data_IF_856269104164
#
_entry.id   IF_856269104164
#
_cell.length_a   1.000
_cell.length_b   1.000
_cell.length_c   1.000
_cell.angle_alpha   90.00
_cell.angle_beta   90.00
_cell.angle_gamma   90.00
#
_symmetry.space_group_name_H-M   'P 1'
#
loop_
_entity.id
_entity.type
_entity.pdbx_description
1 polymer ?
#
# COMPACT_ATOMS: atom_id res chain seq x y z
N UNK A 1 -28.20 49.07 15.94
CA UNK A 1 -27.38 49.38 15.08
C UNK A 1 -25.97 48.84 15.12
N UNK A 2 -25.53 48.63 14.32
CA UNK A 2 -25.59 47.60 13.04
C UNK A 2 -24.97 46.33 12.81
N UNK A 3 -26.22 45.58 11.87
CA UNK A 3 -25.51 43.99 11.48
C UNK A 3 -24.80 44.70 10.28
N UNK A 4 -24.25 44.00 9.60
CA UNK A 4 -23.65 43.60 8.67
C UNK A 4 -23.69 42.02 8.24
N UNK A 5 -24.39 41.72 7.46
CA UNK A 5 -24.28 41.34 6.13
C UNK A 5 -23.56 40.45 5.19
N UNK A 6 -23.87 39.42 4.51
CA UNK A 6 -23.82 38.59 3.58
C UNK A 6 -22.71 38.55 2.02
N UNK A 7 -22.42 37.48 1.70
CA UNK A 7 -21.97 37.65 0.19
C UNK A 7 -22.15 36.23 0.08
N UNK A 8 -23.05 35.31 -0.63
CA UNK A 8 -23.29 33.97 -1.42
C UNK A 8 -23.72 34.47 -2.27
N UNK A 9 -22.58 34.41 -3.81
CA UNK A 9 -22.49 34.02 -4.87
C UNK A 9 -23.60 32.91 -5.35
N UNK A 10 -24.36 33.23 -6.14
CA UNK A 10 -25.26 32.09 -6.93
C UNK A 10 -24.89 32.91 -8.64
N UNK A 11 -24.19 31.61 -8.87
CA UNK A 11 -24.42 31.87 -10.60
C UNK A 11 -25.78 30.72 -11.28
N UNK A 12 -26.31 31.23 -11.79
CA UNK A 12 -27.25 30.59 -12.52
C UNK A 12 -26.52 29.85 -13.76
N UNK A 13 -26.86 28.87 -13.93
CA UNK A 13 -26.97 27.83 -15.55
C UNK A 13 -28.76 27.71 -15.65
N UNK A 14 -28.94 28.61 -16.55
CA UNK A 14 -30.60 28.10 -17.27
C UNK A 14 -29.88 27.90 -18.83
N UNK A 15 -30.33 26.99 -18.77
CA UNK A 15 -31.05 26.29 -20.32
C UNK A 15 -30.34 25.09 -20.36
N UNK A 16 -31.71 23.65 -20.50
CA UNK A 16 -31.63 22.51 -20.74
C UNK A 16 -32.51 22.90 -22.07
N UNK A 17 -31.81 22.35 -23.44
CA UNK A 17 -33.07 21.50 -23.81
C UNK A 17 -33.34 19.92 -23.98
N UNK A 18 -35.01 20.60 -23.70
CA UNK A 18 -35.40 19.38 -23.37
C UNK A 18 -35.01 18.39 -24.94
N UNK A 19 -34.77 16.92 -24.53
CA UNK A 19 -35.09 15.89 -25.42
C UNK A 19 -34.56 14.35 -25.29
N UNK A 20 -34.73 14.09 -24.56
CA UNK A 20 -34.04 12.41 -24.39
C UNK A 20 -35.57 11.39 -23.47
N UNK A 21 -36.63 10.87 -23.99
CA UNK A 21 -37.19 10.25 -23.16
C UNK A 21 -36.56 9.22 -22.82
N UNK A 22 -36.36 8.79 -21.31
CA UNK A 22 -35.68 7.41 -21.31
C UNK A 22 -37.16 6.59 -20.38
N UNK A 23 -37.09 5.67 -21.24
CA UNK A 23 -38.32 4.80 -20.49
C UNK A 23 -37.26 3.62 -19.11
N UNK A 24 -37.84 3.82 -18.42
CA UNK A 24 -37.71 2.94 -17.01
C UNK A 24 -38.76 2.57 -16.81
N UNK A 25 -38.53 0.90 -16.70
CA UNK A 25 -39.98 -0.04 -15.97
C UNK A 25 -40.34 -0.03 -14.59
N UNK A 26 -41.37 0.39 -14.40
CA UNK A 26 -42.11 -0.15 -13.50
C UNK A 26 -41.87 -2.05 -12.84
N UNK A 27 -41.42 -1.78 -11.51
CA UNK A 27 -41.77 -2.58 -10.66
C UNK A 27 -42.19 -2.23 -9.69
N UNK A 28 -43.37 -3.41 -9.38
CA UNK A 28 -44.87 -2.62 -8.08
C UNK A 28 -44.03 -2.79 -6.83
N UNK A 29 -44.73 -2.03 -5.88
CA UNK A 29 -44.66 -1.91 -4.41
C UNK A 29 -45.74 -3.47 -4.10
N UNK A 30 -45.64 -3.83 -2.99
CA UNK A 30 -46.42 -4.66 -2.21
C UNK A 30 -46.32 -4.30 -0.72
N UNK A 31 -47.16 -3.89 0.21
CA UNK A 31 -46.70 -3.50 1.41
C UNK A 31 -47.23 -4.95 2.38
N UNK A 32 -46.87 -5.27 3.15
CA UNK A 32 -47.74 -5.91 4.87
C UNK A 32 -47.16 -5.57 6.16
N UNK A 33 -47.58 -4.58 6.56
CA UNK A 33 -47.74 -4.33 8.01
C UNK A 33 -47.30 -5.65 8.97
N UNK A 34 -46.79 -4.65 9.80
CA UNK A 34 -46.67 -4.80 11.68
C UNK A 34 -47.07 -6.16 12.40
N UNK A 35 -46.44 -6.72 13.19
CA UNK A 35 -47.19 -6.88 14.64
C UNK A 35 -45.89 -7.56 15.77
N UNK A 36 -45.60 -6.93 16.74
CA UNK A 36 -45.51 -7.02 18.31
C UNK A 36 -44.90 -8.27 18.50
N UNK A 37 -43.26 -8.29 19.27
CA UNK A 37 -43.20 -9.23 20.14
C UNK A 37 -42.45 -8.61 20.93
N UNK A 38 -43.03 -8.69 22.25
CA UNK A 38 -42.57 -8.38 23.36
C UNK A 38 -41.60 -9.40 23.98
N UNK A 39 -40.16 -8.98 24.40
CA UNK A 39 -39.59 -9.52 24.88
C UNK A 39 -38.88 -8.99 26.56
N UNK A 40 -39.39 -9.31 28.09
CA UNK A 40 -38.50 -8.57 29.19
C UNK A 40 -37.61 -8.78 29.66
N UNK A 41 -37.60 -7.43 29.87
CA UNK A 41 -36.12 -7.85 30.89
C UNK A 41 -36.18 -8.35 32.00
N UNK A 42 -35.47 -8.88 32.42
CA UNK A 42 -35.34 -9.46 33.76
C UNK A 42 -33.77 -8.83 33.96
N UNK A 43 -34.20 -7.99 35.60
CA UNK A 43 -32.74 -7.58 35.70
C UNK A 43 -32.30 -9.06 37.02
N UNK A 44 -31.01 -8.60 37.94
CA UNK A 44 -30.47 -9.30 38.77
C UNK A 44 -29.05 -10.37 38.37
N UNK A 45 -28.39 -10.13 38.99
CA UNK A 45 -27.94 -8.92 40.32
C UNK A 45 -26.21 -9.12 40.59
N UNK A 46 -25.92 -8.21 40.42
CA UNK A 46 -23.80 -8.04 41.28
C UNK A 46 -23.87 -8.41 42.16
N UNK A 47 -22.63 -8.62 42.67
CA UNK A 47 -22.05 -8.49 43.91
C UNK A 47 -21.09 -9.64 44.52
N UNK A 48 -19.84 -9.94 45.32
CA UNK A 48 -18.78 -9.42 44.49
C UNK A 48 -17.69 -10.33 45.84
N UNK A 49 -16.04 -10.62 44.99
CA UNK A 49 -15.03 -10.44 46.86
C UNK A 49 -13.77 -10.04 45.83
N UNK A 50 -12.87 -9.58 45.63
CA UNK A 50 -12.19 -9.59 47.11
C UNK A 50 -10.86 -10.66 47.04
N UNK A 51 -9.78 -11.08 47.36
CA UNK A 51 -9.01 -9.88 48.27
C UNK A 51 -7.48 -10.80 47.99
N UNK A 52 -6.35 -10.46 47.72
CA UNK A 52 -4.64 -9.89 48.69
C UNK A 52 -3.71 -9.73 48.05
N UNK A 53 -3.31 -8.83 47.94
CA UNK A 53 -1.64 -8.70 48.19
C UNK A 53 -0.77 -9.38 48.52
N UNK A 54 0.68 -9.28 47.77
CA UNK A 54 1.84 -9.57 48.04
C UNK A 54 2.62 -9.01 47.27
N UNK A 55 3.61 -7.51 47.49
CA UNK A 55 4.71 -7.22 47.93
C UNK A 55 5.82 -7.86 48.28
N UNK A 56 6.86 -7.69 47.73
CA UNK A 56 8.59 -7.69 48.35
C UNK A 56 9.40 -7.52 47.62
N UNK A 57 9.76 -5.93 48.16
CA UNK A 57 11.22 -5.06 47.84
C UNK A 57 12.32 -6.37 48.24
N UNK A 58 13.20 -6.13 48.07
CA UNK A 58 14.82 -6.22 48.63
C UNK A 58 15.56 -5.47 47.70
N UNK A 59 16.32 -4.57 47.88
CA UNK A 59 17.50 -3.54 47.36
C UNK A 59 18.91 -4.30 48.34
N UNK A 60 19.94 -4.49 47.52
CA UNK A 60 21.02 -3.43 48.41
C UNK A 60 22.45 -3.81 47.31
N UNK A 61 22.69 -3.22 46.64
CA UNK A 61 24.07 -2.15 47.02
C UNK A 61 25.20 -2.96 46.17
N UNK A 62 25.61 -1.79 44.91
CA UNK A 62 26.88 -1.43 45.14
C UNK A 62 28.46 -2.02 45.72
N UNK A 63 29.31 -1.81 44.25
CA UNK A 63 30.23 -1.11 44.50
C UNK A 63 30.90 -0.70 43.13
N UNK A 64 31.35 0.46 43.07
CA UNK A 64 32.05 1.21 42.04
C UNK A 64 33.68 0.73 41.81
N UNK A 65 33.84 0.37 41.02
CA UNK A 65 35.21 1.15 40.56
C UNK A 65 35.57 1.47 38.91
N UNK A 66 36.47 2.31 38.63
CA UNK A 66 36.51 3.35 37.36
C UNK A 66 37.55 2.66 36.31
N UNK A 67 37.16 3.06 35.28
CA UNK A 67 37.94 3.15 33.55
C UNK A 67 39.57 2.94 33.57
N UNK A 68 39.99 2.95 32.63
CA UNK A 68 39.22 3.81 31.12
C UNK A 68 39.22 2.40 30.20
N UNK A 69 39.42 2.14 29.20
CA UNK A 69 39.11 2.76 27.80
C UNK A 69 39.98 2.61 27.12
N UNK A 70 39.71 1.15 25.90
CA UNK A 70 40.49 1.36 24.91
C UNK A 70 39.18 1.31 23.88
N UNK A 71 39.64 1.44 22.79
CA UNK A 71 38.81 2.44 21.23
C UNK A 71 38.17 0.83 20.71
N UNK A 72 36.79 1.68 20.92
CA UNK A 72 35.92 0.88 19.71
C UNK A 72 35.01 1.91 19.24
N UNK A 73 35.30 1.57 17.60
CA UNK A 73 34.53 2.37 16.95
C UNK A 73 33.08 2.58 16.22
N UNK A 74 32.56 3.45 16.75
CA UNK A 74 31.22 4.13 16.94
C UNK A 74 30.83 3.90 15.41
N UNK A 75 30.02 2.90 14.73
CA UNK A 75 29.34 2.86 13.66
C UNK A 75 27.81 3.72 13.90
N UNK A 76 28.05 5.20 13.47
CA UNK A 76 26.84 5.99 13.64
C UNK A 76 26.22 5.55 12.60
N UNK A 77 25.21 4.87 13.06
CA UNK A 77 23.42 4.74 12.38
C UNK A 77 22.86 6.10 11.79
N UNK A 78 23.69 6.64 10.68
CA UNK A 78 23.24 7.57 10.11
C UNK A 78 21.73 7.39 9.56
N UNK A 79 20.69 7.99 10.09
CA UNK A 79 19.59 8.51 9.15
C UNK A 79 19.94 9.66 8.66
N UNK A 80 19.88 8.77 7.08
CA UNK A 80 20.25 10.11 6.19
C UNK A 80 18.63 10.23 6.28
N UNK A 81 18.46 11.73 6.71
CA UNK A 81 17.12 12.41 6.48
C UNK A 81 17.25 12.85 4.90
N UNK A 82 16.44 12.58 4.35
CA UNK A 82 16.47 12.93 2.62
C UNK A 82 16.02 14.33 3.19
N UNK A 83 16.59 15.27 2.23
CA UNK A 83 16.00 16.66 2.36
C UNK A 83 14.10 16.91 2.01
N UNK A 84 13.61 18.01 2.07
CA UNK A 84 12.20 17.87 1.75
C UNK A 84 12.63 18.24 -0.24
N UNK A 85 12.28 16.98 -0.54
CA UNK A 85 12.90 17.40 -2.17
C UNK A 85 12.08 18.27 -2.63
N UNK A 86 12.80 19.09 -3.69
CA UNK A 86 12.18 20.14 -4.23
C UNK A 86 11.48 19.70 -5.32
N UNK A 87 10.32 20.66 -5.56
CA UNK A 87 8.98 20.46 -6.73
C UNK A 87 9.29 19.96 -7.85
N UNK A 88 10.54 20.26 -8.43
CA UNK A 88 11.17 19.58 -9.97
C UNK A 88 12.04 18.21 -9.28
N UNK A 89 12.17 17.83 -8.24
CA UNK A 89 12.94 16.61 -8.34
C UNK A 89 11.98 15.13 -8.63
N UNK A 90 12.48 14.29 -9.60
CA UNK A 90 11.54 12.89 -9.66
C UNK A 90 12.81 11.74 -9.11
N UNK A 91 11.93 10.85 -8.29
CA UNK A 91 13.11 9.99 -7.95
C UNK A 91 12.81 8.52 -8.81
N UNK A 92 13.58 7.54 -8.97
CA UNK A 92 13.56 6.30 -9.70
C UNK A 92 14.07 5.46 -8.53
N UNK A 93 14.43 3.93 -9.16
CA UNK A 93 15.32 2.94 -8.74
C UNK A 93 16.99 3.13 -8.87
N UNK A 94 17.68 2.14 -8.07
CA UNK A 94 18.63 2.48 -8.15
C UNK A 94 19.26 2.12 -9.57
N UNK A 95 20.74 2.48 -10.13
CA UNK A 95 20.94 1.97 -11.04
C UNK A 95 21.38 0.37 -11.51
N UNK A 96 20.59 0.41 -12.67
CA UNK A 96 21.22 -0.91 -12.99
C UNK A 96 22.14 -1.32 -14.09
N UNK A 97 22.93 -0.09 -14.53
CA UNK A 97 23.69 -0.25 -15.40
C UNK A 97 25.06 -1.02 -14.69
N UNK A 98 25.49 -1.54 -15.75
CA UNK A 98 27.02 -2.75 -14.93
C UNK A 98 28.29 -1.52 -14.40
N UNK A 99 28.27 -1.49 -13.19
CA UNK A 99 29.42 -0.67 -12.36
C UNK A 99 29.01 0.42 -11.81
N UNK A 100 27.32 0.75 -11.45
CA UNK A 100 27.18 1.87 -11.30
C UNK A 100 26.69 1.54 -10.02
N UNK A 101 27.07 1.66 -8.65
CA UNK A 101 26.75 1.74 -7.26
C UNK A 101 25.40 2.92 -7.00
N UNK A 102 24.93 3.87 -7.87
CA UNK A 102 23.74 4.74 -7.93
C UNK A 102 22.77 3.59 -6.90
N UNK A 103 22.52 4.23 -5.82
CA UNK A 103 21.55 3.92 -4.61
C UNK A 103 19.76 4.12 -4.96
N UNK A 104 20.03 5.54 -6.01
CA UNK A 104 18.49 6.09 -6.48
C UNK A 104 18.58 6.84 -7.13
N UNK A 105 17.83 6.18 -8.51
CA UNK A 105 17.65 7.77 -9.45
C UNK A 105 17.13 8.56 -9.02
N UNK A 106 17.92 10.00 -9.59
CA UNK A 106 17.44 11.24 -9.36
C UNK A 106 17.36 12.19 -10.25
N UNK A 107 16.22 13.19 -10.56
CA UNK A 107 16.50 13.98 -11.53
C UNK A 107 15.80 15.02 -11.21
N UNK A 108 16.66 16.19 -11.60
CA UNK A 108 16.24 17.42 -11.66
C UNK A 108 15.39 18.01 -12.94
N UNK A 109 14.15 19.03 -12.52
CA UNK A 109 13.76 19.49 -14.21
C UNK A 109 13.17 18.88 -15.33
N UNK A 110 13.29 17.43 -14.65
CA UNK A 110 12.95 16.28 -15.78
C UNK A 110 13.72 16.73 -17.18
N UNK A 111 14.81 16.55 -16.69
CA UNK A 111 16.46 16.02 -17.27
C UNK A 111 16.25 14.30 -17.30
N UNK A 112 16.27 13.64 -18.02
CA UNK A 112 16.19 11.80 -18.19
C UNK A 112 17.46 11.69 -17.60
N UNK A 113 18.70 12.76 -17.02
CA UNK A 113 19.90 11.99 -16.72
C UNK A 113 20.13 12.59 -15.02
N UNK A 114 20.03 11.14 -14.38
CA UNK A 114 20.27 10.98 -13.23
C UNK A 114 21.26 12.26 -12.44
N UNK A 115 20.88 13.14 -11.43
CA UNK A 115 22.17 13.85 -10.81
C UNK A 115 22.80 12.84 -9.86
N UNK A 116 22.71 11.63 -9.70
CA UNK A 116 23.58 10.96 -8.82
C UNK A 116 24.80 9.97 -9.71
N UNK A 117 24.13 9.60 -11.09
CA UNK A 117 25.36 8.62 -11.65
C UNK A 117 25.53 8.89 -13.57
N UNK A 118 24.57 10.27 -13.88
CA UNK A 118 24.96 10.92 -15.12
C UNK A 118 24.36 9.79 -15.98
N UNK A 119 23.39 8.40 -15.76
CA UNK A 119 23.29 7.56 -16.53
C UNK A 119 21.19 8.04 -16.55
N UNK A 120 20.79 7.39 -17.92
CA UNK A 120 19.67 7.57 -18.19
C UNK A 120 18.37 7.24 -17.32
N UNK A 121 17.34 7.53 -16.99
CA UNK A 121 15.92 7.24 -16.71
C UNK A 121 15.37 5.88 -16.72
N UNK A 122 16.08 5.42 -18.36
CA UNK A 122 15.72 4.13 -18.18
C UNK A 122 17.06 3.08 -17.65
N UNK A 123 17.95 3.48 -17.31
CA UNK A 123 18.72 2.42 -16.51
C UNK A 123 18.57 2.77 -15.11
N UNK A 124 17.47 3.08 -14.78
CA UNK A 124 16.85 3.60 -13.67
C UNK A 124 15.00 2.73 -13.36
N UNK A 125 14.49 1.79 -14.51
CA UNK A 125 13.56 1.14 -14.71
C UNK A 125 13.45 0.13 -14.10
N UNK A 126 12.70 -0.71 -13.89
CA UNK A 126 12.46 -2.21 -13.19
C UNK A 126 12.91 -2.88 -14.37
N UNK A 127 13.48 -3.42 -14.26
CA UNK A 127 13.47 -4.59 -15.37
C UNK A 127 11.87 -5.68 -15.63
N UNK A 128 11.69 -5.84 -16.61
CA UNK A 128 10.23 -6.20 -16.74
C UNK A 128 10.09 -7.62 -16.32
N UNK A 129 11.34 -8.55 -16.01
CA UNK A 129 11.35 -9.71 -15.67
C UNK A 129 11.15 -10.66 -14.38
N UNK A 130 11.14 -9.74 -13.18
CA UNK A 130 10.79 -9.98 -11.78
C UNK A 130 9.91 -10.17 -11.41
N UNK A 131 10.00 -11.42 -10.46
CA UNK A 131 8.53 -11.06 -9.44
C UNK A 131 7.67 -9.61 -8.85
N UNK A 132 9.04 -8.62 -8.62
CA UNK A 132 8.66 -7.62 -8.82
C UNK A 132 8.31 -6.48 -9.63
N UNK A 133 8.63 -6.49 -11.10
CA UNK A 133 8.20 -5.72 -12.16
C UNK A 133 6.60 -5.24 -12.07
N UNK A 134 6.83 -4.18 -11.90
CA UNK A 134 5.63 -3.27 -11.74
C UNK A 134 4.49 -3.19 -13.27
N UNK A 135 4.28 -3.29 -13.79
CA UNK A 135 3.28 -3.57 -14.89
C UNK A 135 2.31 -2.44 -15.03
N UNK A 136 2.63 -1.16 -14.17
CA UNK A 136 1.92 0.48 -14.11
C UNK A 136 3.03 1.41 -14.89
N UNK A 137 2.85 1.76 -16.28
CA UNK A 137 3.08 3.06 -16.44
C UNK A 137 3.09 4.56 -15.43
N UNK A 138 4.55 4.68 -15.63
CA UNK A 138 4.37 6.06 -14.33
C UNK A 138 4.09 5.79 -12.94
N UNK A 139 5.03 4.75 -12.84
CA UNK A 139 5.16 4.52 -10.91
C UNK A 139 5.28 5.56 -10.49
N UNK A 140 4.80 6.00 -9.54
CA UNK A 140 4.99 6.43 -8.35
C UNK A 140 5.45 5.81 -6.74
N UNK A 141 6.84 5.73 -6.38
CA UNK A 141 7.45 5.00 -5.69
C UNK A 141 6.71 5.11 -4.32
N UNK A 142 6.11 5.78 -3.87
CA UNK A 142 5.87 6.05 -2.37
C UNK A 142 6.42 5.50 -1.12
N UNK A 143 7.58 5.92 -0.95
CA UNK A 143 8.56 5.71 -0.32
C UNK A 143 8.11 5.83 1.49
N UNK A 144 7.22 6.53 1.65
CA UNK A 144 6.58 7.20 2.63
C UNK A 144 5.49 5.97 3.17
N UNK A 145 5.02 5.73 2.34
CA UNK A 145 4.03 4.58 2.43
C UNK A 145 4.45 3.53 2.61
N UNK A 146 5.48 2.68 1.87
CA UNK A 146 6.32 1.55 1.87
C UNK A 146 6.66 1.36 3.42
N UNK A 147 7.42 2.29 3.70
CA UNK A 147 8.17 2.12 5.12
C UNK A 147 7.51 2.27 6.16
N UNK A 148 6.10 2.89 6.12
CA UNK A 148 5.26 2.94 7.60
C UNK A 148 4.28 1.81 6.83
N UNK A 149 3.89 0.84 5.96
CA UNK A 149 3.59 -0.48 5.86
C UNK A 149 4.66 -1.64 6.65
N UNK A 150 6.07 -1.64 6.25
CA UNK A 150 7.27 -2.42 6.68
C UNK A 150 7.16 -2.21 7.65
N UNK A 151 6.94 -1.16 8.34
CA UNK A 151 7.14 -1.00 10.35
C UNK A 151 6.22 -1.47 10.77
N UNK A 152 4.96 -0.86 10.61
CA UNK A 152 3.89 -2.17 10.76
C UNK A 152 3.79 -3.46 11.04
N UNK A 153 4.38 -4.12 9.36
CA UNK A 153 4.10 -5.38 9.47
C UNK A 153 5.31 -6.23 10.41
N UNK A 154 6.87 -5.66 10.24
CA UNK A 154 7.70 -5.95 11.77
C UNK A 154 6.90 -5.82 13.29
N UNK A 155 6.09 -4.45 13.61
CA UNK A 155 5.62 -4.72 15.02
C UNK A 155 4.62 -5.67 15.30
N UNK A 156 3.84 -6.16 14.42
CA UNK A 156 2.72 -6.67 14.11
C UNK A 156 2.63 -7.93 14.31
N UNK A 157 3.97 -8.43 13.19
CA UNK A 157 3.59 -9.56 12.38
C UNK A 157 2.79 -9.89 11.29
N UNK A 158 1.96 -9.16 11.27
CA UNK A 158 0.28 -9.17 10.46
C UNK A 158 -0.22 -7.59 9.86
N UNK A 159 0.03 -7.46 8.51
CA UNK A 159 -0.51 -6.45 8.28
C UNK A 159 -1.67 -6.51 7.27
N UNK A 160 -2.95 -5.87 6.99
CA UNK A 160 -3.94 -6.05 6.21
C UNK A 160 -4.15 -4.74 5.44
N UNK A 161 -4.27 -4.78 4.24
CA UNK A 161 -4.20 -3.36 3.70
C UNK A 161 -5.58 -3.87 2.78
N UNK A 162 -6.64 -3.23 2.89
CA UNK A 162 -8.11 -3.20 2.49
C UNK A 162 -8.37 -1.61 1.75
N UNK A 163 -8.44 -1.87 0.43
CA UNK A 163 -8.48 -1.22 -0.14
C UNK A 163 -9.58 -1.04 -1.65
N UNK A 164 -10.30 0.07 -2.25
CA UNK A 164 -11.08 -0.59 -3.57
C UNK A 164 -10.38 -1.13 -4.90
N UNK A 165 -10.83 -1.20 -5.92
CA UNK A 165 -10.32 -1.81 -7.27
C UNK A 165 -9.33 -0.57 -7.72
N UNK A 166 -8.33 -0.90 -8.40
CA UNK A 166 -7.55 0.16 -9.10
C UNK A 166 -6.25 0.66 -8.24
N UNK A 167 -6.78 1.02 -6.80
CA UNK A 167 -6.20 2.13 -5.98
C UNK A 167 -4.32 1.65 -6.25
N UNK A 168 -4.01 0.76 -6.95
CA UNK A 168 -2.56 0.66 -6.92
C UNK A 168 -2.06 -0.16 -5.63
N UNK A 169 -3.04 -1.64 -5.28
CA UNK A 169 -3.14 -2.60 -3.85
C UNK A 169 -1.50 -3.08 -4.58
N UNK A 170 -1.75 -4.16 -5.17
CA UNK A 170 -0.57 -5.35 -6.11
C UNK A 170 0.38 -3.92 -6.69
N UNK A 171 0.53 -3.31 -6.95
CA UNK A 171 2.15 -2.11 -6.66
C UNK A 171 2.32 -2.32 -5.54
N UNK A 172 1.33 -1.59 -4.54
CA UNK A 172 2.35 -1.62 -2.81
C UNK A 172 2.80 -2.81 -2.65
N UNK A 173 2.35 -3.97 -3.05
CA UNK A 173 3.19 -5.33 -2.97
C UNK A 173 4.52 -5.41 -3.09
N UNK A 174 4.17 -5.17 -4.47
CA UNK A 174 5.49 -5.22 -5.51
C UNK A 174 6.86 -4.14 -5.12
N UNK A 175 6.44 -2.75 -4.67
CA UNK A 175 7.04 -1.23 -4.07
C UNK A 175 7.39 -1.86 -2.68
N UNK A 176 6.74 -2.77 -1.79
CA UNK A 176 7.46 -3.06 -0.64
C UNK A 176 8.10 -4.36 -0.76
N UNK A 177 7.86 -5.18 -1.85
CA UNK A 177 8.91 -6.18 -1.92
C UNK A 177 9.77 -6.11 -2.40
N UNK A 178 10.38 -5.33 -3.36
CA UNK A 178 11.67 -4.55 -3.88
C UNK A 178 12.25 -3.45 -2.84
N UNK A 179 11.20 -2.91 -1.68
CA UNK A 179 12.23 -2.12 -0.81
C UNK A 179 12.63 -2.83 -0.12
N UNK A 180 12.15 -4.52 0.68
CA UNK A 180 12.60 -5.11 1.29
C UNK A 180 14.10 -5.22 0.58
N UNK A 181 13.78 -6.26 -0.54
CA UNK A 181 14.51 -6.99 -1.29
C UNK A 181 16.44 -5.93 -1.10
N UNK A 182 15.73 -5.00 -1.60
CA UNK A 182 17.38 -4.01 -1.61
C UNK A 182 17.74 -3.32 -0.36
N UNK A 183 16.79 -2.87 0.44
CA UNK A 183 17.75 -1.81 1.91
C UNK A 183 17.20 -3.41 3.07
N UNK A 184 16.12 -4.30 3.40
CA UNK A 184 16.39 -5.06 4.45
C UNK A 184 17.00 -6.68 3.96
N UNK A 185 18.46 -6.44 4.00
CA UNK A 185 18.90 -8.24 3.70
C UNK A 185 18.54 -8.90 5.29
N UNK A 186 17.88 -8.97 6.12
CA UNK A 186 17.16 -9.17 6.99
C UNK A 186 15.47 -10.34 6.59
N UNK A 187 15.39 -9.67 6.13
CA UNK A 187 14.17 -9.70 5.20
C UNK A 187 13.54 -10.91 4.27
N UNK A 188 13.10 -11.56 3.67
CA UNK A 188 13.00 -12.71 2.18
C UNK A 188 11.88 -12.45 1.67
N UNK A 189 11.23 -11.54 1.12
CA UNK A 189 10.07 -11.02 0.39
C UNK A 189 9.51 -12.16 -0.36
N UNK A 190 8.42 -12.64 -0.22
CA UNK A 190 7.74 -13.16 -0.88
C UNK A 190 6.44 -12.93 -1.59
N UNK A 191 6.03 -12.85 -2.88
CA UNK A 191 4.90 -12.24 -3.65
C UNK A 191 4.02 -13.59 -3.90
N UNK A 192 2.93 -13.28 -3.58
CA UNK A 192 2.24 -14.41 -3.91
C UNK A 192 0.35 -13.96 -4.23
N UNK A 193 -0.18 -14.54 -4.90
CA UNK A 193 -1.47 -14.13 -5.14
C UNK A 193 -1.99 -15.36 -4.76
N UNK A 194 -3.35 -14.88 -3.99
CA UNK A 194 -3.89 -16.12 -3.40
C UNK A 194 -4.82 -16.92 -4.29
N UNK A 195 -4.94 -18.53 -3.90
CA UNK A 195 -5.12 -19.26 -4.57
C UNK A 195 -5.95 -20.45 -3.39
N UNK A 196 -7.22 -20.61 -3.52
CA UNK A 196 -8.01 -21.73 -3.09
C UNK A 196 -7.25 -22.78 -3.19
N UNK A 197 -8.05 -23.97 -2.04
CA UNK A 197 -7.55 -25.31 -2.51
C UNK A 197 -7.35 -25.95 -3.58
N UNK A 198 -8.76 -25.54 -3.85
CA UNK A 198 -8.65 -26.44 -5.43
C UNK A 198 -7.60 -26.07 -6.68
N UNK A 199 -7.39 -25.05 -6.46
CA UNK A 199 -6.21 -24.14 -7.34
C UNK A 199 -4.67 -24.75 -6.74
N UNK A 200 -4.31 -25.29 -5.74
CA UNK A 200 -3.21 -25.75 -5.21
C UNK A 200 -3.24 -27.45 -5.23
N UNK A 201 -3.73 -28.29 -5.82
CA UNK A 201 -3.66 -29.75 -6.06
C UNK A 201 -4.41 -30.59 -4.50
N UNK A 202 -5.06 -29.34 -3.88
CA UNK A 202 -5.27 -29.99 -2.51
C UNK A 202 -4.41 -29.70 -1.08
N UNK A 203 -3.18 -29.31 -1.59
CA UNK A 203 -1.94 -29.16 -0.13
C UNK A 203 -2.12 -28.09 0.96
N UNK A 204 -1.71 -28.48 1.63
CA UNK A 204 -2.08 -27.07 2.43
C UNK A 204 -1.46 -25.79 2.08
N UNK A 205 -2.02 -24.79 2.94
CA UNK A 205 -1.49 -23.43 2.29
C UNK A 205 -0.31 -23.06 2.49
N UNK A 206 0.53 -23.54 3.81
CA UNK A 206 1.62 -22.92 4.25
C UNK A 206 2.65 -23.89 3.30
N UNK A 207 2.45 -25.18 2.78
CA UNK A 207 3.03 -26.16 2.17
C UNK A 207 3.61 -25.18 0.71
N UNK A 208 2.05 -24.86 0.02
CA UNK A 208 2.35 -23.94 -1.34
C UNK A 208 3.10 -22.65 -0.67
N UNK A 209 2.90 -21.98 0.68
CA UNK A 209 3.85 -20.78 0.76
C UNK A 209 5.46 -20.95 0.77
N UNK A 210 5.74 -22.24 1.45
CA UNK A 210 7.24 -22.60 1.39
C UNK A 210 7.31 -23.30 -0.20
N UNK A 211 6.86 -24.00 -0.81
CA UNK A 211 7.34 -23.76 -2.26
C UNK A 211 7.65 -22.71 -3.30
N UNK A 212 6.59 -21.81 -2.66
CA UNK A 212 6.49 -20.02 -3.57
C UNK A 212 8.19 -19.34 -2.89
N UNK A 213 8.38 -19.61 -1.42
CA UNK A 213 9.44 -19.22 -0.82
C UNK A 213 11.02 -19.39 -1.27
N UNK A 214 10.84 -21.04 -1.84
CA UNK A 214 11.72 -21.45 -2.57
C UNK A 214 12.52 -20.98 -4.07
N UNK A 215 10.63 -20.53 -4.67
CA UNK A 215 11.07 -19.77 -5.97
C UNK A 215 11.61 -17.96 -6.11
N UNK A 216 11.14 -17.80 -4.91
CA UNK A 216 11.30 -16.44 -4.39
C UNK A 216 12.71 -16.46 -4.61
N UNK A 217 13.11 -17.49 -3.01
CA UNK A 217 14.77 -16.89 -3.32
C UNK A 217 15.99 -17.33 -4.22
N UNK A 218 15.29 -17.94 -4.86
CA UNK A 218 16.19 -18.35 -6.59
C UNK A 218 15.74 -17.02 -7.46
N UNK A 219 14.92 -16.17 -7.57
CA UNK A 219 14.35 -14.85 -8.20
C UNK A 219 15.38 -13.75 -7.36
N UNK A 220 15.20 -14.03 -5.93
CA UNK A 220 15.85 -12.54 -5.11
C UNK A 220 17.37 -12.87 -5.24
N UNK A 221 18.10 -13.84 -5.53
CA UNK A 221 19.78 -14.40 -5.74
C UNK A 221 19.70 -13.59 -6.73
N UNK A 222 19.36 -13.00 -7.82
CA UNK A 222 19.92 -12.41 -9.36
C UNK A 222 20.07 -11.31 -8.72
N UNK A 223 19.71 -10.21 -7.46
CA UNK A 223 19.77 -9.31 -6.92
C UNK A 223 20.57 -8.71 -5.72
N UNK A 224 20.42 -9.91 -5.00
CA UNK A 224 21.48 -9.86 -3.73
C UNK A 224 21.91 -11.25 -3.37
N UNK A 225 23.24 -11.33 -2.62
CA UNK A 225 23.19 -12.73 -1.78
C UNK A 225 22.40 -13.44 -0.87
N UNK A 226 22.22 -14.83 -1.11
CA UNK A 226 21.20 -14.81 -0.47
C UNK A 226 21.09 -15.14 0.96
N UNK A 227 20.46 -14.80 1.82
CA UNK A 227 20.41 -14.74 3.64
C UNK A 227 19.49 -15.70 4.50
N UNK A 228 20.65 -16.91 4.61
CA UNK A 228 19.81 -18.21 5.60
C UNK A 228 19.18 -17.45 7.04
N UNK A 229 19.55 -16.57 7.14
CA UNK A 229 18.99 -16.40 8.61
C UNK A 229 17.80 -15.28 8.44
N UNK A 230 17.50 -14.83 7.22
CA UNK A 230 16.57 -14.09 6.78
C UNK A 230 14.97 -14.49 6.99
N UNK A 231 14.41 -13.04 7.73
CA UNK A 231 13.09 -13.92 7.97
C UNK A 231 11.48 -13.24 6.68
N UNK A 232 11.27 -14.85 6.23
CA UNK A 232 10.35 -14.40 5.60
C UNK A 232 9.36 -13.56 5.54
N UNK A 233 8.89 -12.51 4.66
CA UNK A 233 7.74 -11.95 4.49
C UNK A 233 6.77 -12.33 3.62
N UNK A 234 5.72 -12.96 3.50
CA UNK A 234 4.67 -13.22 2.48
C UNK A 234 3.86 -12.23 2.15
N UNK A 235 3.87 -11.38 1.26
CA UNK A 235 2.93 -10.34 0.50
C UNK A 235 1.85 -11.14 -0.35
N UNK A 236 1.17 -11.28 0.19
CA UNK A 236 -0.05 -11.92 -0.49
C UNK A 236 -1.26 -11.06 -0.94
N UNK A 237 -1.58 -11.03 -2.15
CA UNK A 237 -2.46 -10.01 -2.84
C UNK A 237 -3.48 -11.51 -3.07
N UNK A 238 -4.71 -10.32 -3.11
CA UNK A 238 -6.36 -11.22 -3.07
C UNK A 238 -6.46 -11.59 -2.22
N UNK A 239 -5.92 -11.64 -0.87
CA UNK A 239 -6.20 -12.54 0.63
C UNK A 239 -7.70 -12.05 0.77
N UNK A 240 -8.45 -11.88 0.41
CA UNK A 240 -9.85 -11.69 0.46
C UNK A 240 -10.46 -13.20 0.81
N UNK A 241 -9.58 -13.99 -0.19
CA UNK A 241 -10.17 -15.28 -0.24
C UNK A 241 -9.24 -16.19 0.36
N UNK A 242 -8.76 -15.81 1.62
CA UNK A 242 -7.98 -16.75 2.32
C UNK A 242 -9.53 -17.00 3.46
N UNK A 243 -10.33 -15.42 3.63
CA UNK A 243 -11.49 -15.69 5.08
C UNK A 243 -12.13 -17.40 5.03
N UNK A 244 -12.01 -18.19 4.19
CA UNK A 244 -12.80 -19.23 4.36
C UNK A 244 -11.43 -20.58 4.75
N UNK A 245 -10.01 -20.28 4.98
CA UNK A 245 -9.55 -20.91 5.37
C UNK A 245 -8.75 -20.95 6.60
N UNK A 246 -9.62 -21.67 7.12
CA UNK A 246 -9.66 -21.87 9.15
C UNK A 246 -8.55 -22.05 9.90
N UNK A 247 -7.40 -22.89 8.93
CA UNK A 247 -6.31 -23.33 9.10
C UNK A 247 -5.01 -22.40 8.94
N UNK A 248 -5.12 -21.80 7.82
CA UNK A 248 -4.28 -20.49 7.65
C UNK A 248 -4.55 -19.21 9.07
N UNK A 249 -5.51 -18.40 9.40
CA UNK A 249 -5.98 -17.92 10.32
C UNK A 249 -5.62 -18.10 12.01
N UNK A 250 -5.96 -19.22 12.34
CA UNK A 250 -5.88 -19.86 13.74
C UNK A 250 -4.55 -20.17 13.43
N UNK A 251 -3.97 -21.18 12.42
CA UNK A 251 -2.51 -21.42 12.85
C UNK A 251 -1.78 -20.73 12.80
N UNK A 252 -1.65 -20.27 12.03
CA UNK A 252 -0.57 -19.25 11.19
C UNK A 252 -0.58 -17.75 11.77
N UNK A 253 -1.80 -17.15 11.82
CA UNK A 253 -1.95 -15.40 12.34
C UNK A 253 -2.07 -15.32 13.43
N UNK A 254 -2.86 -16.27 14.38
CA UNK A 254 -2.96 -15.91 16.12
C UNK A 254 -1.89 -15.88 16.48
N UNK A 255 -1.18 -17.09 16.60
CA UNK A 255 0.14 -17.26 17.23
C UNK A 255 0.97 -16.09 17.39
N UNK A 256 1.44 -15.40 17.70
CA UNK A 256 2.08 -13.95 17.95
C UNK A 256 3.29 -13.94 18.09
N UNK A 257 3.38 -15.51 19.06
CA UNK A 257 4.61 -14.73 20.14
C UNK A 257 5.78 -15.90 20.04
N UNK A 258 6.18 -16.14 18.90
CA UNK A 258 7.44 -17.02 18.61
C UNK A 258 8.58 -15.89 17.84
N UNK A 259 9.65 -15.98 17.99
CA UNK A 259 10.56 -14.70 17.60
C UNK A 259 11.12 -15.39 15.88
N UNK A 260 10.16 -16.39 15.22
CA UNK A 260 11.13 -17.49 14.61
C UNK A 260 9.91 -17.64 13.21
N UNK A 261 9.18 -17.02 13.14
CA UNK A 261 7.78 -16.90 12.32
C UNK A 261 7.66 -15.87 11.02
N UNK A 262 7.29 -16.44 9.95
CA UNK A 262 7.20 -15.63 8.80
C UNK A 262 6.22 -14.22 9.16
N UNK A 263 6.34 -13.10 8.81
CA UNK A 263 5.67 -11.63 8.74
C UNK A 263 4.49 -11.68 7.13
N UNK A 264 3.11 -11.37 7.38
CA UNK A 264 2.44 -11.49 6.87
C UNK A 264 2.14 -9.90 6.40
N UNK A 265 1.83 -9.43 5.19
CA UNK A 265 1.04 -8.29 4.72
C UNK A 265 0.01 -9.00 3.14
N UNK A 266 -0.98 -8.99 4.12
CA UNK A 266 -2.18 -9.42 2.98
C UNK A 266 -3.39 -8.32 2.65
N UNK A 267 -3.60 -8.31 0.99
CA UNK A 267 -3.90 -7.02 0.43
C UNK A 267 -5.14 -7.69 -0.06
N UNK A 268 -6.10 -6.83 0.22
CA UNK A 268 -7.40 -7.48 0.47
C UNK A 268 -8.56 -6.48 -0.63
N UNK A 269 -9.60 -6.66 -1.37
CA UNK A 269 -10.41 -5.81 -1.71
C UNK A 269 -11.63 -5.17 -1.23
N UNK A 270 -11.93 -4.07 -0.38
CA UNK A 270 -12.80 -3.83 0.20
C UNK A 270 -14.03 -4.05 0.17
N UNK A 271 -14.79 -4.44 1.18
CA UNK A 271 -16.25 -4.91 1.04
C UNK A 271 -16.04 -6.33 0.34
N UNK A 272 -15.24 -7.07 0.08
CA UNK A 272 -15.16 -8.55 -0.33
C UNK A 272 -16.00 -9.02 1.02
N UNK A 273 -16.91 -9.40 1.00
CA UNK A 273 -16.96 -10.71 2.53
C UNK A 273 -16.52 -11.83 1.40
N UNK A 274 -15.97 -12.99 1.84
CA UNK A 274 -15.46 -14.45 1.51
C UNK A 274 -16.58 -14.95 0.40
N UNK A 275 -15.81 -15.35 -0.52
CA UNK A 275 -17.46 -15.89 -1.68
C UNK A 275 -18.08 -16.74 -1.17
N UNK A 276 -19.21 -16.69 -0.77
CA UNK A 276 -20.38 -17.71 -1.23
C UNK A 276 -20.68 -18.52 -0.03
N UNK A 277 -21.82 -18.55 1.07
CA UNK A 277 -22.24 -19.11 1.70
C UNK A 277 -22.07 -20.21 2.45
N UNK A 278 -22.45 -19.65 3.49
CA UNK A 278 -22.52 -20.34 5.17
C UNK A 278 -21.19 -20.28 5.91
N UNK A 279 -20.85 -18.93 6.53
CA UNK A 279 -19.56 -18.30 7.04
C UNK A 279 -19.71 -18.81 7.98
N UNK A 280 -18.77 -19.56 9.21
CA UNK A 280 -18.67 -19.52 10.70
C UNK A 280 -18.27 -18.40 10.66
N UNK A 281 -19.36 -17.38 11.41
CA UNK A 281 -18.96 -16.21 11.97
C UNK A 281 -17.77 -15.50 13.23
N UNK A 282 -17.42 -16.66 13.86
CA UNK A 282 -16.09 -16.62 14.60
C UNK A 282 -15.08 -16.42 13.46
N UNK A 283 -14.62 -17.08 12.55
CA UNK A 283 -14.00 -16.79 11.30
C UNK A 283 -13.86 -14.91 10.65
N UNK A 284 -15.02 -15.10 10.06
CA UNK A 284 -15.40 -13.58 9.23
C UNK A 284 -15.28 -12.41 10.71
N UNK A 285 -15.22 -12.82 12.02
CA UNK A 285 -15.25 -12.13 13.26
C UNK A 285 -13.98 -11.94 13.57
N UNK A 286 -12.76 -12.38 13.23
CA UNK A 286 -11.23 -12.70 13.10
C UNK A 286 -10.54 -12.11 12.16
N UNK A 287 -10.40 -12.44 10.87
CA UNK A 287 -10.33 -11.43 10.12
C UNK A 287 -11.17 -10.11 10.13
N UNK A 288 -11.64 -9.66 10.65
CA UNK A 288 -12.32 -8.47 10.39
C UNK A 288 -12.12 -7.47 12.26
N UNK A 289 -11.45 -7.99 12.82
CA UNK A 289 -11.04 -7.84 14.64
C UNK A 289 -9.81 -7.81 14.24
N UNK A 290 -8.94 -8.19 13.60
CA UNK A 290 -7.33 -7.92 12.99
C UNK A 290 -7.35 -7.07 12.12
N UNK A 291 -8.27 -6.75 11.13
CA UNK A 291 -8.52 -5.86 9.98
C UNK A 291 -8.50 -4.34 11.10
N UNK A 292 -9.01 -4.04 12.29
CA UNK A 292 -9.94 -2.54 13.07
C UNK A 292 -8.17 -2.19 13.29
N UNK A 293 -7.03 -3.18 13.25
CA UNK A 293 -5.78 -2.33 14.13
C UNK A 293 -4.89 -2.48 13.14
N UNK A 294 -5.08 -2.76 11.86
CA UNK A 294 -3.65 -2.99 11.26
C UNK A 294 -4.51 -2.50 9.90
N UNK A 295 -4.71 -0.94 9.42
CA UNK A 295 -5.39 -0.82 8.16
C UNK A 295 -4.93 0.61 7.53
N UNK A 296 -4.50 -0.12 6.49
CA UNK A 296 -4.04 1.21 5.91
C UNK A 296 -5.49 2.07 4.67
N UNK A 297 -5.97 3.12 5.35
CA UNK A 297 -6.85 3.94 5.48
C UNK A 297 -7.05 4.05 3.24
N UNK A 298 -8.46 4.15 2.74
CA UNK A 298 -7.84 4.98 1.90
C UNK A 298 -8.03 6.02 1.28
N UNK A 299 -8.30 7.19 2.28
CA UNK A 299 -7.88 8.28 2.35
C UNK A 299 -6.81 8.55 3.46
N UNK A 300 -6.65 9.59 3.63
CA UNK A 300 -6.02 9.72 5.05
C UNK A 300 -6.57 10.26 5.78
N UNK A 301 -6.47 9.57 7.67
CA UNK A 301 -7.33 10.21 8.64
C UNK A 301 -6.17 10.39 9.95
N UNK A 302 -7.02 11.10 11.16
CA UNK A 302 -6.55 12.45 11.76
C UNK A 302 -5.64 10.88 12.84
N UNK A 303 -5.45 9.90 12.73
CA UNK A 303 -5.16 8.31 13.31
C UNK A 303 -3.55 7.82 12.61
N UNK A 304 -3.84 8.07 11.27
CA UNK A 304 -2.90 7.16 10.18
C UNK A 304 -2.80 8.40 9.29
N UNK A 305 -1.49 8.59 8.96
CA UNK A 305 -1.08 9.64 7.35
C UNK A 305 -1.08 8.36 6.15
N UNK A 306 -1.11 7.66 6.56
CA UNK A 306 -0.88 6.44 5.36
C UNK A 306 -2.11 5.89 4.50
N UNK A 307 -2.16 6.45 3.40
CA UNK A 307 -3.48 6.19 2.86
C UNK A 307 -3.18 5.70 1.44
N UNK A 308 -3.70 5.16 0.67
CA UNK A 308 -3.96 4.06 -0.61
C UNK A 308 -3.82 5.40 -1.83
N UNK A 309 -4.75 6.10 -1.68
CA UNK A 309 -5.02 7.84 -2.75
C UNK A 309 -3.81 8.03 -2.83
N UNK A 310 -3.20 8.83 -3.95
CA UNK A 310 -2.47 9.40 -4.13
C UNK A 310 -2.87 11.16 -3.55
N UNK A 311 -1.39 11.27 -2.66
CA UNK A 311 -1.04 13.14 -2.78
C UNK A 311 -0.92 13.89 -3.90
N UNK A 312 -1.26 15.28 -3.99
CA UNK A 312 -1.15 16.07 -5.19
C UNK A 312 0.34 15.90 -5.48
N UNK A 313 1.63 16.25 -4.64
CA UNK A 313 2.81 15.55 -4.56
C UNK A 313 3.44 14.17 -5.86
N UNK A 314 2.63 13.00 -5.33
CA UNK A 314 2.33 11.92 -6.01
C UNK A 314 2.00 12.19 -7.21
N UNK A 315 0.49 12.55 -7.38
CA UNK A 315 0.17 12.81 -9.01
C UNK A 315 1.10 13.51 -9.53
N UNK A 316 1.73 14.42 -8.91
CA UNK A 316 2.61 15.49 -9.53
C UNK A 316 3.84 14.51 -10.45
N UNK A 317 4.50 13.49 -9.47
CA UNK A 317 5.24 12.93 -9.92
C UNK A 317 4.78 11.67 -11.14
N UNK A 318 3.50 11.16 -10.85
CA UNK A 318 3.31 10.38 -11.99
C UNK A 318 3.08 11.04 -13.82
N UNK A 319 2.54 12.51 -13.25
CA UNK A 319 2.39 13.68 -14.57
C UNK A 319 3.99 13.43 -14.55
N UNK A 320 4.77 13.66 -14.12
CA UNK A 320 6.18 14.09 -14.72
C UNK A 320 6.85 12.71 -15.42
N UNK A 321 6.71 12.03 -15.01
CA UNK A 321 7.19 10.29 -15.60
C UNK A 321 6.47 10.29 -16.81
N UNK A 322 4.92 10.41 -17.21
CA UNK A 322 3.97 10.69 -18.05
C UNK A 322 4.86 11.53 -19.22
N UNK A 323 4.96 12.63 -18.60
CA UNK A 323 5.74 13.93 -19.82
C UNK A 323 7.15 13.14 -20.57
N UNK A 324 8.17 13.03 -19.61
CA UNK A 324 9.25 12.19 -19.76
C UNK A 324 9.57 10.84 -20.67
N UNK A 325 8.47 9.63 -20.62
CA UNK A 325 8.36 8.86 -21.48
C UNK A 325 7.62 9.02 -22.34
N UNK A 326 7.35 10.10 -22.61
CA UNK A 326 6.26 9.88 -24.37
C UNK A 326 7.54 11.36 -24.82
N UNK A 327 8.02 12.22 -24.33
CA UNK A 327 9.70 12.77 -25.08
C UNK A 327 8.69 14.09 -24.80
N UNK A 328 7.25 14.20 -24.62
CA UNK A 328 6.90 15.72 -24.17
C UNK A 328 8.00 16.91 -23.85
N UNK A 329 8.13 18.06 -24.37
CA UNK A 329 9.46 18.88 -23.81
C UNK A 329 8.45 19.96 -22.78
N UNK A 330 9.03 19.17 -21.43
CA UNK A 330 8.59 19.86 -20.04
C UNK A 330 8.11 21.47 -20.23
N UNK A 331 9.43 22.09 -20.64
CA UNK A 331 9.47 23.22 -20.77
C UNK A 331 8.02 24.32 -21.81
N UNK A 332 6.92 23.23 -22.38
CA UNK A 332 6.39 23.61 -22.91
C UNK A 332 5.08 22.94 -22.45
N UNK A 333 5.44 22.27 -21.29
CA UNK A 333 3.75 21.51 -20.64
C UNK A 333 3.52 22.43 -19.09
N UNK A 334 2.39 23.02 -18.88
CA UNK A 334 2.63 22.98 -17.46
C UNK A 334 2.05 21.75 -16.60
N UNK A 335 2.66 21.05 -16.54
CA UNK A 335 2.77 19.69 -15.10
C UNK A 335 2.09 19.90 -13.87
N UNK A 336 2.23 21.15 -13.51
CA UNK A 336 1.19 21.33 -12.22
C UNK A 336 0.24 21.82 -12.43
N UNK A 337 -0.22 22.83 -13.43
CA UNK A 337 -1.69 22.76 -13.42
C UNK A 337 -2.41 21.28 -14.16
N UNK A 338 -1.30 20.34 -15.08
CA UNK A 338 -2.01 19.27 -15.24
C UNK A 338 -2.06 18.34 -13.91
N UNK A 339 -0.96 18.08 -13.45
CA UNK A 339 -1.13 17.17 -12.14
C UNK A 339 -2.48 17.70 -11.10
N UNK A 340 -2.39 19.20 -10.90
CA UNK A 340 -3.80 19.72 -10.35
C UNK A 340 -5.31 19.34 -11.07
N UNK A 341 -5.61 19.67 -12.16
CA UNK A 341 -6.63 19.16 -12.61
C UNK A 341 -6.90 17.65 -13.06
N UNK A 342 -6.05 16.46 -13.10
CA UNK A 342 -6.24 14.83 -12.97
C UNK A 342 -6.31 14.68 -11.48
N UNK A 343 -5.48 15.22 -10.25
CA UNK A 343 -5.76 15.03 -8.92
C UNK A 343 -6.82 15.26 -8.63
N UNK A 344 -7.63 16.85 -9.00
CA UNK A 344 -9.02 16.98 -8.69
C UNK A 344 -10.10 16.44 -9.19
N UNK A 345 -9.64 16.25 -10.67
CA UNK A 345 -10.78 15.15 -11.34
C UNK A 345 -10.72 13.79 -10.93
N UNK A 346 -10.02 13.38 -10.06
CA UNK A 346 -9.81 11.56 -9.69
C UNK A 346 -9.98 11.39 -8.33
N UNK A 347 -10.04 12.64 -7.44
CA UNK A 347 -9.59 12.53 -6.35
C UNK A 347 -8.27 12.00 -5.42
N UNK A 348 -7.55 11.78 -6.35
CA UNK A 348 -6.14 11.09 -6.56
C UNK A 348 -6.00 9.88 -6.99
N UNK A 349 -7.07 9.19 -7.54
CA UNK A 349 -7.43 8.06 -7.60
C UNK A 349 -6.16 7.28 -8.70
N UNK A 350 -5.48 6.53 -7.74
CA UNK A 350 -3.89 6.07 -8.94
C UNK A 350 -4.67 5.70 -9.98
N UNK A 351 -5.47 4.58 -9.96
CA UNK A 351 -5.84 3.81 -11.68
C UNK A 351 -6.64 5.04 -12.16
N UNK A 352 -7.06 6.02 -12.12
CA UNK A 352 -8.09 6.98 -12.56
C UNK A 352 -7.42 7.87 -13.23
N UNK A 353 -5.98 8.19 -12.51
CA UNK A 353 -4.67 9.26 -13.10
C UNK A 353 -4.12 8.02 -13.72
N UNK A 354 -4.04 7.15 -13.74
CA UNK A 354 -3.48 5.90 -14.89
C UNK A 354 -4.51 5.81 -15.82
N UNK A 355 -5.50 5.87 -16.10
CA UNK A 355 -6.87 6.16 -17.09
C UNK A 355 -6.50 7.08 -17.83
N UNK A 356 -6.57 8.72 -17.16
CA UNK A 356 -6.29 9.85 -17.98
C UNK A 356 -4.91 9.83 -18.77
N UNK A 357 -4.24 9.49 -18.21
CA UNK A 357 -2.57 9.64 -18.75
C UNK A 357 -2.61 9.04 -20.08
N UNK A 358 -2.84 7.40 -19.92
CA UNK A 358 -2.84 6.66 -21.11
C UNK A 358 -4.04 7.19 -22.22
N UNK A 359 -5.15 7.65 -22.21
CA UNK A 359 -5.96 8.07 -22.92
C UNK A 359 -5.39 9.47 -23.82
N UNK A 360 -4.31 10.06 -22.76
CA UNK A 360 -3.96 11.29 -23.97
C UNK A 360 -2.76 10.73 -24.41
N UNK A 361 -1.97 9.81 -23.88
CA UNK A 361 -0.46 8.89 -24.93
C UNK A 361 -1.17 8.68 -25.93
N UNK A 362 -2.61 7.56 -26.02
CA UNK A 362 -3.21 7.66 -27.25
C UNK A 362 -3.49 8.49 -28.21
N UNK A 363 -4.12 9.65 -27.55
CA UNK A 363 -4.46 11.05 -28.46
C UNK A 363 -3.06 11.31 -28.98
N UNK A 364 -2.21 11.48 -28.34
CA UNK A 364 -0.88 12.12 -28.73
C UNK A 364 -0.20 11.10 -29.96
N UNK A 365 -0.19 9.89 -29.35
CA UNK A 365 0.02 9.10 -30.64
C UNK A 365 -0.59 8.90 -32.46
N UNK A 366 -1.77 9.32 -31.84
CA UNK A 366 -3.07 9.44 -33.34
C UNK A 366 -2.39 10.74 -33.87
N UNK A 367 -1.95 10.98 -33.18
CA UNK A 367 -1.90 13.36 -33.99
C UNK A 367 -0.37 13.35 -34.71
N UNK A 368 0.22 12.93 -34.04
CA UNK A 368 1.63 12.61 -34.67
C UNK A 368 1.81 11.58 -35.93
N UNK A 369 0.79 10.40 -35.53
CA UNK A 369 0.65 9.27 -36.78
C UNK A 369 0.31 9.72 -38.35
N UNK A 370 -0.84 10.83 -37.85
CA UNK A 370 -1.75 11.46 -39.25
C UNK A 370 -0.86 12.97 -39.58
N UNK A 371 0.37 13.17 -38.97
CA UNK A 371 1.03 14.09 -39.65
C UNK A 371 2.27 14.02 -40.41
N UNK A 372 2.61 12.73 -40.02
CA UNK A 372 3.91 11.73 -40.86
C UNK A 372 3.00 10.89 -42.34
N UNK A 373 1.76 10.97 -41.98
CA UNK A 373 1.21 10.10 -43.48
C UNK A 373 0.52 11.48 -44.12
#
# INVERSE_FOLDING_TARGET
MPATTRSMSKRLLSSLPKDVELHLPKASSSNATLQNLVVKRKQREKHPKRQIKRKSRKRSNQNQNQNPKQEKLIRGNKHIDLPDLDPITITHWPCHNYNCDCPQGVFEFLDPICVNCAHEMNDHALHHLSSWSTRCPYICERPDLVSSVLKLALNTGMVVIRATPLVGKTTLLQLLGYHILLHNPELEPVFVLWQPKSRRDNVPYMEFLNEKADWARKDNAKYRPHNSKATIIYLIDEAQGSYEDEEFWIAQLKNRYTRSRSIFVLVCLYGAAGNSGIQDPSIESQASKVDRLNRIELRPSKSSRSCMLFKLDETLTAVSKWILENGLNPDSVDRVAIAEYIHSATDGHPGMVGLILGSFEMLISQVICRRLS
#
